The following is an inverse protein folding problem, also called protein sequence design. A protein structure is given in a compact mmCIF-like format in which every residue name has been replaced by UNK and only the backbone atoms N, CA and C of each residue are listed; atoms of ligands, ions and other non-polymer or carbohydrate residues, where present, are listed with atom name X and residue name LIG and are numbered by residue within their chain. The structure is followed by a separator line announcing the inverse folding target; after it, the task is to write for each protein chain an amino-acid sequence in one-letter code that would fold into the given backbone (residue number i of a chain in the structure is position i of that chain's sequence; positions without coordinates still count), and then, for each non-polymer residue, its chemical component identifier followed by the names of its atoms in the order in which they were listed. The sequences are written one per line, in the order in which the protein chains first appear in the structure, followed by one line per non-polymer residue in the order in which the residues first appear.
data_IF_536842088875
#
_entry.id   IF_536842088875
#
_cell.length_a   1.000
_cell.length_b   1.000
_cell.length_c   1.000
_cell.angle_alpha   90.00
_cell.angle_beta   90.00
_cell.angle_gamma   90.00
#
_symmetry.space_group_name_H-M   'P 1'
#
loop_
_entity.id
_entity.type
_entity.pdbx_description
1 polymer ?
#
# COMPACT_ATOMS: atom_id res chain seq x y z
N UNK A 1 6.95 -3.31 -7.41
CA UNK A 1 5.96 -4.30 -6.21
C UNK A 1 4.62 -4.35 -7.01
N UNK A 2 3.65 -3.96 -8.03
CA UNK A 2 2.82 -4.40 -8.85
C UNK A 2 2.96 -5.72 -9.61
N UNK A 3 3.73 -5.69 -10.91
CA UNK A 3 3.92 -6.59 -11.12
C UNK A 3 3.94 -7.87 -10.39
N UNK A 4 5.02 -7.95 -9.05
CA UNK A 4 5.30 -8.91 -8.50
C UNK A 4 3.95 -9.60 -8.00
N UNK A 5 3.17 -8.49 -7.35
CA UNK A 5 2.16 -9.13 -6.98
C UNK A 5 0.79 -9.66 -7.86
N UNK A 6 0.67 -9.23 -8.69
CA UNK A 6 -0.20 -9.53 -10.20
C UNK A 6 0.76 -11.22 -10.31
N UNK A 7 1.62 -11.04 -10.49
CA UNK A 7 2.32 -12.34 -10.58
C UNK A 7 2.72 -13.70 -9.76
N UNK A 8 2.08 -12.98 -8.68
CA UNK A 8 1.95 -14.07 -7.52
C UNK A 8 0.37 -14.62 -7.14
N UNK A 9 -0.62 -14.03 -8.01
CA UNK A 9 -1.92 -14.85 -8.52
C UNK A 9 -2.85 -13.98 -7.18
N UNK A 10 -2.26 -13.32 -6.15
CA UNK A 10 -3.06 -12.27 -5.10
C UNK A 10 -3.45 -11.19 -6.41
N UNK A 11 -4.82 -10.94 -5.76
CA UNK A 11 -5.82 -9.88 -6.45
C UNK A 11 -6.37 -9.24 -5.47
N UNK A 12 -7.06 -7.85 -5.98
CA UNK A 12 -8.20 -7.23 -4.80
C UNK A 12 -7.80 -5.99 -4.71
N UNK A 13 -9.04 -4.72 -4.23
CA UNK A 13 -8.57 -3.54 -4.17
C UNK A 13 -7.22 -3.27 -3.34
N UNK A 14 -6.48 -2.09 -3.99
CA UNK A 14 -5.29 -1.09 -2.79
C UNK A 14 -6.67 0.26 -2.31
N UNK A 15 -6.68 -0.60 -0.87
CA UNK A 15 -7.78 0.85 0.08
C UNK A 15 -6.08 1.77 0.58
N UNK A 16 -5.22 1.36 0.28
CA UNK A 16 -4.18 2.10 1.52
C UNK A 16 -2.78 2.65 0.47
N UNK A 17 -2.44 3.63 -0.31
CA UNK A 17 -1.48 3.42 -1.23
C UNK A 17 -1.16 5.38 -0.94
N UNK A 18 0.09 5.37 -1.56
CA UNK A 18 0.73 7.03 -1.84
C UNK A 18 -0.16 7.70 -2.95
N UNK A 19 -0.10 8.65 -2.79
CA UNK A 19 -1.35 9.54 -3.29
C UNK A 19 -0.29 10.05 -4.94
N UNK A 20 0.88 10.02 -4.75
CA UNK A 20 1.35 10.72 -5.95
C UNK A 20 2.03 9.40 -6.98
N UNK A 21 1.77 8.52 -6.82
CA UNK A 21 1.91 7.20 -7.51
C UNK A 21 0.58 6.51 -8.42
N UNK A 22 0.68 6.87 -9.85
CA UNK A 22 -1.03 6.30 -10.37
C UNK A 22 -0.95 4.54 -10.59
N UNK A 23 0.11 4.13 -10.32
CA UNK A 23 0.48 2.27 -10.73
C UNK A 23 0.06 2.04 -8.97
N UNK A 24 -0.26 2.58 -8.10
CA UNK A 24 -0.66 1.90 -7.35
C UNK A 24 -1.61 3.21 -6.16
N UNK A 25 -2.16 4.04 -6.82
CA UNK A 25 -2.94 4.69 -6.03
C UNK A 25 -4.40 4.08 -5.84
N UNK A 26 -5.40 4.18 -4.83
CA UNK A 26 -5.95 3.87 -3.56
C UNK A 26 -7.10 3.88 -4.64
N UNK A 27 -8.06 2.86 -4.69
CA UNK A 27 -9.30 2.73 -5.54
C UNK A 27 -8.99 1.55 -7.09
N UNK A 28 -7.67 1.91 -7.35
CA UNK A 28 -7.27 0.87 -8.31
C UNK A 28 -7.19 -0.93 -7.82
N UNK A 29 -7.11 -1.31 -8.25
CA UNK A 29 -6.94 -3.22 -8.11
C UNK A 29 -6.16 -3.85 -8.78
N UNK A 30 -5.38 -4.31 -8.35
CA UNK A 30 -4.43 -5.52 -8.43
C UNK A 30 -5.07 -6.56 -9.32
N UNK A 31 -4.78 -7.12 -10.67
CA UNK A 31 -4.92 -8.58 -11.51
C UNK A 31 -4.35 -9.66 -10.89
N UNK A 32 -4.97 -10.01 -10.48
CA UNK A 32 -4.85 -11.52 -9.45
C UNK A 32 -5.68 -12.44 -9.44
N UNK A 33 -5.62 -13.61 -8.98
CA UNK A 33 -6.51 -14.71 -9.06
C UNK A 33 -7.57 -14.69 -8.06
N UNK A 34 -8.11 -15.87 -7.79
CA UNK A 34 -9.27 -16.22 -7.18
C UNK A 34 -9.55 -15.29 -5.72
N UNK A 35 -8.65 -15.46 -4.94
CA UNK A 35 -8.34 -14.96 -3.66
C UNK A 35 -7.88 -13.49 -3.85
N UNK A 36 -8.67 -12.78 -3.14
CA UNK A 36 -9.14 -11.47 -2.97
C UNK A 36 -8.63 -11.10 -1.48
N UNK A 37 -7.72 -9.79 -1.81
CA UNK A 37 -7.56 -9.06 -0.31
C UNK A 37 -7.87 -7.78 -0.70
N UNK A 38 -7.64 -6.79 0.50
CA UNK A 38 -7.43 -5.45 0.50
C UNK A 38 -5.66 -5.14 0.88
N UNK A 39 -5.54 -4.49 -0.28
CA UNK A 39 -3.90 -3.90 0.32
C UNK A 39 -3.94 -2.56 0.34
N UNK A 40 -2.47 -2.75 1.46
CA UNK A 40 -2.02 -1.39 2.11
C UNK A 40 -0.68 -1.74 0.96
N UNK A 41 -0.25 -0.81 0.23
CA UNK A 41 0.75 -0.17 -1.09
C UNK A 41 1.46 0.67 -0.46
N UNK A 42 2.79 0.68 -0.01
CA UNK A 42 3.81 1.66 0.09
C UNK A 42 4.49 1.50 -0.38
N UNK A 43 5.57 1.60 -1.53
CA UNK A 43 6.73 0.98 -2.19
C UNK A 43 8.21 1.81 -1.58
N UNK A 44 8.21 3.31 -1.18
CA UNK A 44 9.11 3.93 -0.40
C UNK A 44 8.23 4.32 0.78
N UNK A 45 8.30 4.03 1.58
CA UNK A 45 7.96 4.70 3.13
C UNK A 45 9.44 5.41 3.52
N UNK A 46 9.07 6.82 3.22
CA UNK A 46 10.62 7.60 3.28
C UNK A 46 11.16 7.76 2.20
N UNK A 47 10.81 8.48 0.76
CA UNK A 47 11.35 8.79 -0.03
C UNK A 47 12.13 9.49 0.21
N UNK A 48 12.11 10.31 1.03
CA UNK A 48 13.45 11.28 1.25
C UNK A 48 14.59 11.22 1.77
N UNK A 49 14.62 10.20 2.50
CA UNK A 49 15.39 8.95 3.44
C UNK A 49 16.00 8.33 2.68
N UNK A 50 15.52 8.06 1.20
CA UNK A 50 16.07 7.45 0.03
C UNK A 50 16.80 8.07 -0.72
N UNK A 51 16.44 9.09 -1.20
CA UNK A 51 16.96 10.44 -1.99
C UNK A 51 18.43 11.14 -1.43
N UNK A 52 18.21 10.15 -0.08
CA UNK A 52 19.76 11.51 0.68
C UNK A 52 20.65 10.17 1.44
N UNK A 53 20.42 8.76 1.06
CA UNK A 53 21.32 8.04 1.50
C UNK A 53 20.96 7.27 3.11
N UNK A 54 20.13 8.25 3.49
CA UNK A 54 19.76 7.91 5.44
C UNK A 54 19.29 6.98 5.45
N UNK A 55 19.25 6.47 6.70
CA UNK A 55 18.47 5.11 7.70
C UNK A 55 16.94 5.19 7.28
N UNK A 56 16.45 3.96 7.58
CA UNK A 56 15.15 4.19 7.82
C UNK A 56 14.09 4.06 7.07
N UNK A 57 14.75 4.10 5.51
CA UNK A 57 13.38 3.73 4.37
C UNK A 57 12.99 2.03 4.15
N UNK A 58 12.18 2.35 4.19
CA UNK A 58 11.24 0.38 3.79
C UNK A 58 10.56 0.58 2.91
N UNK A 59 9.80 -0.60 2.52
CA UNK A 59 8.85 -1.09 1.37
C UNK A 59 8.40 -1.93 2.01
N UNK A 60 7.06 -1.67 2.08
CA UNK A 60 6.06 -1.68 3.08
C UNK A 60 4.47 -2.51 2.26
N UNK A 61 4.17 -3.82 2.48
CA UNK A 61 3.05 -4.55 2.34
C UNK A 61 1.97 -4.83 2.93
N UNK A 62 0.99 -4.91 3.17
CA UNK A 62 -0.08 -5.22 3.92
C UNK A 62 -0.98 -5.54 2.95
N UNK A 63 -1.73 -6.72 2.88
CA UNK A 63 -3.15 -7.42 2.94
C UNK A 63 -3.66 -8.16 4.14
N UNK A 64 -4.83 -7.62 4.24
CA UNK A 64 -5.85 -8.20 4.87
C UNK A 64 -7.23 -8.75 4.25
N UNK A 65 -7.84 -9.46 5.03
CA UNK A 65 -9.16 -9.85 4.68
C UNK A 65 -10.03 -8.49 4.13
N UNK A 66 -11.37 -8.50 3.60
CA UNK A 66 -11.67 -7.85 2.50
C UNK A 66 -12.73 -6.87 3.93
N UNK A 67 -12.64 -5.69 3.59
CA UNK A 67 -12.86 -4.93 4.80
C UNK A 67 -12.29 -4.28 6.07
N UNK A 68 -10.42 -5.08 6.44
CA UNK A 68 -9.97 -5.73 7.62
C UNK A 68 -9.51 -3.89 7.86
N UNK A 69 -8.71 -3.01 6.77
CA UNK A 69 -8.60 -1.85 7.15
C UNK A 69 -9.42 -0.74 7.79
N UNK A 70 -9.10 -0.03 8.38
CA UNK A 70 -10.05 1.33 9.23
C UNK A 70 -10.03 2.18 8.19
N UNK A 71 -11.06 2.93 7.98
CA UNK A 71 -11.86 3.65 6.94
C UNK A 71 -11.56 5.43 8.16
N UNK A 72 -10.39 5.73 7.16
CA UNK A 72 -10.13 7.02 7.82
C UNK A 72 -9.91 7.90 6.82
N UNK A 73 -10.35 9.44 7.00
CA UNK A 73 -10.18 10.63 5.89
C UNK A 73 -8.97 10.66 5.47
N UNK A 74 -9.10 10.83 4.11
CA UNK A 74 -7.92 10.55 3.29
C UNK A 74 -7.12 12.02 4.01
N UNK A 75 -7.06 12.97 4.27
CA UNK A 75 -5.74 13.76 5.40
C UNK A 75 -5.88 13.57 6.51
N UNK A 76 -5.22 12.97 7.35
CA UNK A 76 -5.86 12.94 8.76
C UNK A 76 -4.65 12.74 9.63
N UNK A 77 -4.32 13.25 10.40
CA UNK A 77 -3.15 13.58 11.56
C UNK A 77 -3.77 12.85 12.62
N UNK A 78 -3.18 11.23 13.53
CA UNK A 78 -3.51 10.80 14.21
C UNK A 78 -2.26 10.47 15.33
N UNK A 79 -2.17 10.99 16.47
CA UNK A 79 -1.67 10.80 17.74
C UNK A 79 -1.26 9.00 17.92
N UNK A 80 -0.78 8.79 17.71
CA UNK A 80 -0.04 7.45 17.93
C UNK A 80 0.73 6.70 19.20
N UNK A 81 0.57 5.94 20.09
CA UNK A 81 0.83 5.52 21.16
C UNK A 81 0.84 4.01 21.12
N UNK A 82 2.08 3.31 20.57
CA UNK A 82 2.55 2.11 19.88
C UNK A 82 3.21 1.45 21.16
#
# INVERSE_FOLDING_TARGET
MRRVLEDSGLGGPIVLGPRNDSNLAPGASLAGGERLFDFGLFPVEGASQVARGSANAVSIVAAVEPGGFAQLPQVWYVEKMV
#
